data_IF_154599097785
#
_entry.id   IF_154599097785
#
_cell.length_a   1.000
_cell.length_b   1.000
_cell.length_c   1.000
_cell.angle_alpha   90.00
_cell.angle_beta   90.00
_cell.angle_gamma   90.00
#
_symmetry.space_group_name_H-M   'P 1'
#
loop_
_entity.id
_entity.type
_entity.pdbx_description
1 polymer ?
#
# COMPACT_ATOMS: atom_id res chain seq x y z
N UNK A 1 0.11 -20.75 1.80
CA UNK A 1 0.58 -19.97 2.59
C UNK A 1 1.30 -18.96 1.32
N UNK A 2 0.98 -17.88 1.02
CA UNK A 2 1.20 -17.33 -0.32
C UNK A 2 1.98 -15.64 0.18
N UNK A 3 2.76 -15.30 -0.56
CA UNK A 3 2.97 -14.18 -0.78
C UNK A 3 3.35 -13.32 -2.25
N UNK A 4 3.00 -12.61 -2.13
CA UNK A 4 2.64 -11.81 -3.49
C UNK A 4 3.45 -10.70 -3.42
N UNK A 5 4.41 -10.10 -4.27
CA UNK A 5 4.87 -8.65 -4.43
C UNK A 5 4.49 -8.86 -5.93
N UNK A 6 3.89 -7.22 -6.08
CA UNK A 6 3.35 -6.45 -7.36
C UNK A 6 4.63 -6.43 -8.09
N UNK A 7 4.54 -6.79 -9.52
CA UNK A 7 5.62 -6.23 -10.31
C UNK A 7 5.48 -4.95 -10.33
N UNK A 8 6.84 -3.72 -11.06
CA UNK A 8 6.90 -2.62 -11.75
C UNK A 8 5.49 -2.32 -12.06
N UNK A 9 4.54 -2.73 -13.15
CA UNK A 9 3.94 -2.69 -13.90
C UNK A 9 2.85 -2.55 -13.04
N UNK A 10 2.28 -3.66 -12.11
CA UNK A 10 1.47 -3.53 -11.01
C UNK A 10 1.50 -2.53 -10.11
N UNK A 11 2.25 -2.39 -9.20
CA UNK A 11 2.61 -1.06 -8.73
C UNK A 11 1.81 0.16 -9.37
N UNK A 12 2.73 0.32 -10.48
CA UNK A 12 2.03 1.53 -11.24
C UNK A 12 0.63 1.69 -11.67
N UNK A 13 -0.14 0.55 -12.01
CA UNK A 13 -1.29 0.59 -11.63
C UNK A 13 -1.97 0.56 -11.34
N UNK A 14 -1.51 0.44 -9.69
CA UNK A 14 -2.81 0.68 -8.59
C UNK A 14 -2.29 1.90 -8.48
N UNK A 15 -1.08 3.09 -8.85
CA UNK A 15 -0.62 4.01 -8.21
C UNK A 15 -1.52 5.22 -9.33
N UNK A 16 -1.55 4.64 -10.55
CA UNK A 16 -2.67 5.70 -11.68
C UNK A 16 -4.27 5.64 -11.20
N UNK A 17 -4.43 4.28 -10.69
CA UNK A 17 -5.57 3.91 -10.36
C UNK A 17 -6.15 4.79 -9.14
N UNK A 18 -5.42 4.96 -7.88
CA UNK A 18 -5.51 5.57 -7.31
C UNK A 18 -5.35 7.43 -7.78
N UNK A 19 -4.74 7.43 -8.28
CA UNK A 19 -4.67 8.87 -8.81
C UNK A 19 -6.18 9.36 -9.22
N UNK A 20 -6.17 8.13 -10.32
CA UNK A 20 -7.37 8.92 -10.98
C UNK A 20 -8.92 9.12 -10.57
N UNK A 21 -8.92 7.80 -9.03
CA UNK A 21 -9.98 8.05 -8.34
C UNK A 21 -10.13 9.12 -7.65
N UNK A 22 -8.88 9.34 -7.08
CA UNK A 22 -8.88 10.39 -5.71
C UNK A 22 -8.66 11.49 -6.20
N UNK A 23 -8.25 12.00 -7.55
CA UNK A 23 -7.83 13.37 -7.82
C UNK A 23 -6.31 13.43 -7.71
N UNK A 24 -5.57 13.77 -8.54
CA UNK A 24 -3.82 14.57 -8.15
C UNK A 24 -4.23 14.95 -7.13
N UNK A 25 -4.95 16.23 -6.40
CA UNK A 25 -4.67 16.77 -5.02
C UNK A 25 -4.37 16.16 -3.96
N UNK A 26 -5.22 15.27 -3.60
CA UNK A 26 -5.84 14.22 -2.56
C UNK A 26 -4.71 12.95 -2.81
N UNK A 27 -3.90 12.43 -3.72
CA UNK A 27 -2.91 11.17 -4.05
C UNK A 27 -2.16 12.15 -3.43
N UNK A 28 -1.43 13.11 -4.14
CA UNK A 28 -0.05 13.89 -4.14
C UNK A 28 0.09 14.52 -2.17
N UNK A 29 -1.20 14.69 -1.75
CA UNK A 29 -0.97 14.68 -0.07
C UNK A 29 -0.58 13.92 0.77
N UNK A 30 -2.04 12.37 0.33
CA UNK A 30 -1.85 11.27 1.20
C UNK A 30 -0.71 10.04 0.26
N UNK A 31 -1.03 9.95 -0.84
CA UNK A 31 -0.41 9.03 -1.63
C UNK A 31 0.93 9.16 -1.59
N UNK A 32 1.69 10.16 -2.26
CA UNK A 32 2.91 10.53 -2.61
C UNK A 32 4.24 9.14 -2.26
N UNK A 33 4.41 8.78 -2.65
CA UNK A 33 5.75 7.77 -2.56
C UNK A 33 4.81 6.77 -1.31
N UNK A 34 3.56 6.12 -1.63
CA UNK A 34 3.39 5.08 -1.07
C UNK A 34 3.32 3.78 -1.94
N UNK A 35 3.98 2.54 -1.19
CA UNK A 35 4.26 1.76 -2.04
C UNK A 35 3.64 0.36 -1.25
N UNK A 36 3.16 -0.52 -2.83
CA UNK A 36 2.74 -2.08 -2.07
C UNK A 36 3.93 -3.00 -2.07
N UNK A 37 4.66 -3.31 -0.73
CA UNK A 37 5.31 -4.40 -0.33
C UNK A 37 4.86 -5.38 -0.75
N UNK A 38 4.25 -6.09 -0.20
CA UNK A 38 3.31 -7.60 -0.49
C UNK A 38 2.08 -7.72 -0.10
N UNK A 39 1.52 -8.71 -0.54
CA UNK A 39 0.06 -9.09 0.04
C UNK A 39 0.44 -10.69 0.42
N UNK A 40 0.24 -10.83 1.69
CA UNK A 40 0.19 -12.09 2.63
C UNK A 40 -0.98 -12.43 3.36
N UNK A 41 -1.76 -13.70 2.63
CA UNK A 41 -2.92 -13.96 3.24
C UNK A 41 -4.08 -13.17 3.57
N UNK A 42 -4.47 -12.34 1.84
CA UNK A 42 -4.96 -11.26 2.29
C UNK A 42 -4.61 -10.09 2.65
N UNK A 43 -3.75 -10.11 3.56
CA UNK A 43 -3.02 -8.40 4.22
C UNK A 43 -2.53 -8.07 3.01
N UNK A 44 -2.81 -6.75 2.58
CA UNK A 44 -1.46 -5.83 2.36
C UNK A 44 -0.86 -5.15 2.69
N UNK A 45 0.27 -5.17 2.58
CA UNK A 45 1.44 -4.42 3.29
C UNK A 45 2.18 -3.36 2.64
N UNK A 46 1.64 -2.03 2.61
CA UNK A 46 2.04 -1.24 1.63
C UNK A 46 3.24 -0.43 2.75
N UNK A 47 4.05 0.39 2.41
CA UNK A 47 4.48 1.55 3.06
C UNK A 47 4.93 2.92 2.60
N UNK A 48 4.70 4.11 4.01
CA UNK A 48 4.44 5.02 3.76
C UNK A 48 5.55 5.97 3.94
N UNK A 49 6.01 6.80 3.70
CA UNK A 49 7.32 7.65 4.11
C UNK A 49 6.83 8.67 5.29
N UNK A 50 5.51 8.70 5.85
CA UNK A 50 5.27 9.88 6.65
C UNK A 50 4.27 8.94 7.75
N UNK A 51 4.68 8.72 9.30
CA UNK A 51 3.84 8.35 10.19
C UNK A 51 2.08 8.92 10.08
N UNK A 52 2.01 9.82 9.27
CA UNK A 52 0.77 10.81 9.29
C UNK A 52 0.21 10.39 8.28
N UNK A 53 0.56 10.17 7.24
CA UNK A 53 -0.06 9.94 6.06
C UNK A 53 -0.16 7.89 6.12
N UNK A 54 0.70 7.47 6.63
CA UNK A 54 0.32 5.66 6.74
C UNK A 54 -1.00 5.65 7.88
N UNK A 55 -1.15 6.45 8.83
CA UNK A 55 -2.30 6.53 9.54
C UNK A 55 -3.65 6.69 8.97
N UNK A 56 -3.42 7.80 8.00
CA UNK A 56 -4.53 8.94 7.48
C UNK A 56 -5.19 7.47 5.89
N UNK A 57 -4.04 6.58 5.56
CA UNK A 57 -4.31 5.79 4.68
C UNK A 57 -4.80 5.23 5.28
N UNK A 58 -4.99 4.15 6.64
CA UNK A 58 -4.99 3.30 7.10
C UNK A 58 -6.49 3.30 7.71
N UNK A 59 -7.26 4.26 8.08
CA UNK A 59 -8.12 4.91 8.75
C UNK A 59 -9.33 5.30 7.49
N UNK A 60 -9.03 5.90 6.81
CA UNK A 60 -9.64 6.97 5.98
C UNK A 60 -9.42 6.07 4.35
N UNK A 61 -8.55 5.59 4.11
CA UNK A 61 -8.00 4.92 2.37
C UNK A 61 -8.20 3.61 2.32
N UNK A 62 -8.15 2.58 3.24
CA UNK A 62 -7.67 1.56 3.41
C UNK A 62 -8.72 0.45 2.47
N UNK A 63 -10.19 1.27 2.38
CA UNK A 63 -11.02 0.10 1.89
C UNK A 63 -10.72 0.67 0.31
N UNK A 64 -10.21 1.41 0.25
CA UNK A 64 -10.60 2.11 -1.68
C UNK A 64 -9.04 1.03 -2.12
N UNK A 65 -8.26 1.18 -1.34
CA UNK A 65 -6.85 0.43 -1.57
C UNK A 65 -6.89 -0.74 -1.49
N UNK A 66 -7.47 -1.46 -0.95
CA UNK A 66 -7.73 -3.11 -0.45
C UNK A 66 -8.82 -3.00 -1.97
N UNK A 67 -9.40 -2.55 -2.03
CA UNK A 67 -10.58 -2.88 -3.06
C UNK A 67 -9.46 -2.81 -5.14
N UNK A 68 -8.62 -1.30 -4.64
CA UNK A 68 -7.67 -1.43 -6.31
C UNK A 68 -6.70 -2.56 -6.17
N UNK A 69 -6.38 -2.78 -5.25
CA UNK A 69 -5.42 -3.97 -5.16
C UNK A 69 -5.55 -5.00 -5.57
N UNK A 70 -6.88 -5.17 -5.56
CA UNK A 70 -7.21 -6.78 -5.33
C UNK A 70 -7.58 -7.08 -6.78
N UNK A 71 -8.32 -5.98 -7.37
CA UNK A 71 -8.28 -6.16 -8.99
C UNK A 71 -7.61 -6.09 -9.83
N UNK A 72 -6.32 -5.34 -9.04
CA UNK A 72 -4.95 -5.14 -10.06
C UNK A 72 -3.99 -6.28 -10.06
N UNK A 73 -4.12 -6.83 -8.65
CA UNK A 73 -3.39 -7.92 -8.52
C UNK A 73 -4.24 -9.28 -8.89
N UNK A 74 -5.29 -9.52 -8.65
CA UNK A 74 -6.08 -10.43 -9.16
C UNK A 74 -6.30 -11.00 -8.24
N UNK A 75 -6.22 -10.93 -6.56
CA UNK A 75 -5.77 -12.19 -5.38
C UNK A 75 -7.05 -11.08 -4.65
N UNK A 76 -7.33 -11.67 -3.37
CA UNK A 76 -7.96 -11.53 -2.37
C UNK A 76 -7.13 -10.26 -1.75
N UNK A 77 -7.35 -9.35 -1.25
CA UNK A 77 -7.33 -8.20 -0.35
C UNK A 77 -8.72 -7.99 0.87
N UNK A 78 -7.97 -8.13 2.00
CA UNK A 78 -9.12 -8.10 3.00
C UNK A 78 -8.82 -7.22 4.06
N UNK A 79 -7.53 -6.78 4.05
CA UNK A 79 -6.93 -6.14 5.10
C UNK A 79 -5.79 -5.04 4.85
N UNK A 80 -5.90 -4.09 4.85
CA UNK A 80 -4.33 -3.28 4.51
C UNK A 80 -3.55 -2.66 5.85
N UNK A 81 -2.53 -2.81 5.65
CA UNK A 81 -1.20 -2.23 7.06
C UNK A 81 -0.49 -1.75 6.31
N UNK A 82 -0.52 -0.31 6.41
CA UNK A 82 0.44 0.76 6.15
C UNK A 82 1.50 0.97 6.87
N UNK A 83 2.67 0.43 6.92
CA UNK A 83 3.87 1.06 7.64
C UNK A 83 4.64 2.11 7.79
N UNK A 84 4.97 2.16 8.42
CA UNK A 84 5.91 4.03 8.45
C UNK A 84 7.01 3.91 8.28
N UNK A 85 7.83 5.42 8.04
CA UNK A 85 8.67 5.32 7.96
C UNK A 85 9.86 4.70 9.60
N UNK A 86 10.87 3.89 9.16
CA UNK A 86 11.70 3.12 10.18
C UNK A 86 10.78 2.14 10.52
N UNK A 87 9.72 1.54 9.40
CA UNK A 87 9.00 0.54 10.13
C UNK A 87 9.22 -0.62 8.90
N UNK A 88 10.20 -0.22 8.39
CA UNK A 88 10.24 -1.25 7.05
C UNK A 88 10.58 -3.38 7.62
N UNK A 89 10.60 -4.07 6.44
CA UNK A 89 10.80 -5.03 7.12
C UNK A 89 11.73 -5.22 7.30
N UNK A 90 12.86 -5.08 6.42
CA UNK A 90 14.45 -5.42 6.06
C UNK A 90 14.88 -4.37 7.64
N UNK A 91 14.34 -3.41 7.88
CA UNK A 91 15.16 -2.91 9.48
C UNK A 91 14.72 -3.79 10.45
N UNK A 92 13.65 -3.96 10.08
CA UNK A 92 13.09 -4.76 12.15
C UNK A 92 14.09 -6.29 11.83
N UNK A 93 14.60 -6.67 10.39
CA UNK A 93 15.45 -7.83 10.18
C UNK A 93 17.04 -7.53 11.22
N UNK A 94 16.98 -6.27 11.45
CA UNK A 94 18.67 -5.82 11.81
C UNK A 94 18.62 -6.82 13.56
N UNK A 95 19.70 -6.88 13.41
CA UNK A 95 20.22 -7.75 15.04
C UNK A 95 20.14 -6.93 15.31
N UNK A 96 19.85 -6.74 16.82
CA UNK A 96 19.91 -5.90 17.26
C UNK A 96 21.20 -5.58 18.17
#
# INVERSE_FOLDING_TARGET
MTSRRPTKVEQFAIEAKLNLILGAEVYDRVFQGFEVLEVVNGELRGWCPSEHRAAVIDVQFSAIVAWIAQTMLNQPVRRVNVLMRGMRHDEREQPA
#
